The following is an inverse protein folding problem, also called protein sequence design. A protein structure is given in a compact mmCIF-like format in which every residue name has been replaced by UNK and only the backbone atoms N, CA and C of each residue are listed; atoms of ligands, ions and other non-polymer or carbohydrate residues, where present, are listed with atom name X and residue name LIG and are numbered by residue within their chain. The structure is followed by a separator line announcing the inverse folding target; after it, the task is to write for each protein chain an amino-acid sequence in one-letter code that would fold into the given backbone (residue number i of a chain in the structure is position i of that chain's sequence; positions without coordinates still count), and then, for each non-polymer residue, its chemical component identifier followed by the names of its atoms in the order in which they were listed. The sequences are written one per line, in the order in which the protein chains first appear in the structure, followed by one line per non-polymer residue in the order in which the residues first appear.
data_IF_289331438214
#
_entry.id   IF_289331438214
#
_cell.length_a   1.000
_cell.length_b   1.000
_cell.length_c   1.000
_cell.angle_alpha   90.00
_cell.angle_beta   90.00
_cell.angle_gamma   90.00
#
_symmetry.space_group_name_H-M   'P 1'
#
loop_
_entity.id
_entity.type
_entity.pdbx_description
1 polymer ?
#
# COMPACT_ATOMS: atom_id res chain seq x y z
N UNK A 1 10.04 1.56 4.09
CA UNK A 1 8.56 0.80 4.83
C UNK A 1 7.90 2.53 5.28
N UNK A 2 6.77 2.01 5.27
CA UNK A 2 5.65 3.11 5.77
C UNK A 2 4.64 2.90 6.69
N UNK A 3 3.82 3.19 7.00
CA UNK A 3 3.10 3.08 7.83
C UNK A 3 1.37 3.53 7.31
N UNK A 4 0.10 2.84 7.35
CA UNK A 4 -0.88 2.98 6.83
C UNK A 4 -1.25 4.21 7.33
N UNK A 5 -2.10 5.29 6.79
CA UNK A 5 -2.91 6.41 7.68
C UNK A 5 -3.73 6.32 8.47
N UNK A 6 -3.75 6.66 9.89
CA UNK A 6 -4.21 6.44 11.03
C UNK A 6 -5.98 6.60 10.70
N UNK A 7 -6.30 7.46 10.03
CA UNK A 7 -7.46 7.35 9.53
C UNK A 7 -8.18 6.41 8.61
N UNK A 8 -7.77 6.07 8.09
CA UNK A 8 -8.19 4.34 7.22
C UNK A 8 -8.17 3.49 7.99
N UNK A 9 -7.08 3.04 9.17
CA UNK A 9 -7.06 2.67 9.85
C UNK A 9 -8.58 2.44 10.90
N UNK A 10 -8.76 3.55 11.18
CA UNK A 10 -9.96 3.82 12.19
C UNK A 10 -11.19 3.83 11.38
N UNK A 11 -11.42 3.96 9.99
CA UNK A 11 -12.34 3.74 9.11
C UNK A 11 -12.49 2.54 8.99
N UNK A 12 -11.61 1.64 8.85
CA UNK A 12 -11.86 0.01 8.36
C UNK A 12 -12.38 -0.31 9.94
N UNK A 13 -11.87 0.28 10.77
CA UNK A 13 -12.22 -0.54 12.20
C UNK A 13 -13.72 -0.06 12.40
N UNK A 14 -14.40 1.16 12.22
CA UNK A 14 -15.51 1.47 12.34
C UNK A 14 -16.71 0.88 11.20
N UNK A 15 -16.31 0.49 9.87
CA UNK A 15 -17.32 0.07 9.18
C UNK A 15 -17.83 -1.20 9.49
N UNK A 16 -16.74 -2.14 10.06
CA UNK A 16 -16.38 -3.76 10.52
C UNK A 16 -17.05 -4.14 11.87
N UNK A 17 -17.43 -2.66 12.32
CA UNK A 17 -17.52 -2.49 14.35
C UNK A 17 -16.12 -3.79 15.24
N UNK A 18 -15.24 -3.22 14.94
CA UNK A 18 -14.25 -3.98 15.18
C UNK A 18 -13.46 -3.69 16.32
N UNK A 19 -13.15 -4.26 17.50
CA UNK A 19 -12.00 -3.61 18.53
C UNK A 19 -10.55 -3.52 18.23
N UNK A 20 -10.30 -2.17 17.78
CA UNK A 20 -8.93 -1.91 17.50
C UNK A 20 -7.89 -2.39 18.67
N UNK A 21 -8.14 -2.71 19.61
CA UNK A 21 -7.43 -2.92 21.36
C UNK A 21 -7.66 -4.59 21.50
N UNK A 22 -7.99 -5.13 20.16
CA UNK A 22 -7.80 -7.04 20.52
C UNK A 22 -6.85 -7.22 20.06
N UNK A 23 -6.46 -8.03 20.70
CA UNK A 23 -4.98 -9.04 20.45
C UNK A 23 -5.42 -10.01 19.76
N UNK A 24 -4.05 -9.53 18.17
CA UNK A 24 -4.49 -10.38 17.05
C UNK A 24 -2.79 -10.93 17.10
N UNK A 25 -2.72 -12.22 16.10
CA UNK A 25 -1.32 -12.91 15.66
C UNK A 25 -1.46 -12.57 14.16
N UNK A 26 -0.43 -11.91 13.74
CA UNK A 26 0.45 -11.57 12.62
C UNK A 26 1.83 -12.15 12.58
N UNK A 27 1.40 -13.41 12.29
CA UNK A 27 2.66 -14.85 12.00
C UNK A 27 2.80 -15.10 13.39
N UNK A 28 3.89 -15.12 14.06
CA UNK A 28 4.35 -15.41 15.28
C UNK A 28 4.07 -14.70 15.93
N UNK A 29 3.86 -13.13 15.67
CA UNK A 29 4.15 -11.70 16.62
C UNK A 29 2.11 -11.48 16.98
N UNK A 30 2.41 -11.09 18.68
CA UNK A 30 0.87 -11.00 18.66
C UNK A 30 1.00 -9.41 19.09
N UNK A 31 -0.36 -9.03 18.76
CA UNK A 31 -0.49 -7.09 18.33
C UNK A 31 -2.18 -6.44 18.88
N UNK A 32 -1.67 -5.65 18.77
CA UNK A 32 -3.57 -4.56 19.18
C UNK A 32 -3.62 -4.98 17.30
N UNK A 33 -4.89 -5.16 17.26
CA UNK A 33 -5.86 -4.97 15.75
C UNK A 33 -5.11 -3.84 15.08
N UNK A 34 -5.05 -2.51 15.78
CA UNK A 34 -4.96 -1.38 15.41
C UNK A 34 -3.08 -0.85 14.92
N UNK A 35 -2.60 -1.87 15.80
CA UNK A 35 -0.80 -1.87 15.69
C UNK A 35 -0.68 -2.74 13.90
N UNK A 36 -1.17 -3.55 13.87
CA UNK A 36 -1.28 -5.05 13.09
C UNK A 36 -1.46 -4.31 11.39
N UNK A 37 -3.03 -2.78 11.29
CA UNK A 37 -2.79 -2.56 10.57
C UNK A 37 -2.56 -1.42 10.00
N UNK A 38 -1.93 -0.65 11.47
CA UNK A 38 -1.07 -0.05 10.83
C UNK A 38 0.76 0.11 10.28
N UNK A 39 1.00 -1.03 10.69
CA UNK A 39 2.45 -1.29 10.33
C UNK A 39 2.50 -2.77 9.75
N UNK A 40 1.57 -3.33 9.62
CA UNK A 40 2.10 -4.72 9.26
C UNK A 40 1.17 -5.30 8.39
N UNK A 41 -0.03 -5.18 7.29
CA UNK A 41 -0.65 -5.32 6.74
C UNK A 41 -0.93 -4.07 5.56
N UNK A 42 -1.67 -4.38 4.55
CA UNK A 42 -1.79 -3.83 2.99
C UNK A 42 -2.95 -3.59 3.56
N UNK A 43 -3.19 -2.29 3.15
CA UNK A 43 -4.88 -1.51 3.40
C UNK A 43 -5.10 -1.05 1.76
N UNK A 44 -4.26 -0.81 1.01
CA UNK A 44 -4.32 0.62 -0.05
C UNK A 44 -4.65 -0.50 -1.27
N UNK A 45 -4.37 -1.46 -1.31
CA UNK A 45 -4.24 -2.67 -2.40
C UNK A 45 -4.82 -3.53 -2.54
N UNK A 46 -6.11 -3.59 -3.41
CA UNK A 46 -6.55 -4.66 -3.36
C UNK A 46 -6.35 -5.81 -4.51
N UNK A 47 -6.36 -7.27 -3.91
CA UNK A 47 -5.93 -8.75 -4.88
C UNK A 47 -6.87 -9.61 -4.19
N UNK A 48 -6.56 -10.91 -5.35
CA UNK A 48 -7.81 -11.95 -5.22
C UNK A 48 -7.71 -12.70 -4.09
N UNK A 49 -7.04 -12.91 -3.23
CA UNK A 49 -7.04 -13.98 -1.61
C UNK A 49 -7.73 -13.13 -1.18
N UNK A 50 -7.76 -11.62 -0.92
CA UNK A 50 -8.59 -10.79 0.02
C UNK A 50 -10.03 -11.08 -0.35
N UNK A 51 -10.12 -10.82 -1.68
CA UNK A 51 -11.46 -11.28 -1.59
C UNK A 51 -12.16 -12.55 -1.42
N UNK A 52 -11.48 -13.25 -1.78
CA UNK A 52 -11.68 -14.68 -1.43
C UNK A 52 -11.88 -14.99 0.19
N UNK A 53 -10.99 -14.53 0.99
CA UNK A 53 -10.93 -14.69 2.30
C UNK A 53 -11.81 -13.82 3.11
N UNK A 54 -12.18 -12.55 2.38
CA UNK A 54 -13.59 -11.80 2.40
C UNK A 54 -14.94 -12.30 2.65
N UNK A 55 -15.05 -12.57 1.26
CA UNK A 55 -16.49 -13.16 0.90
C UNK A 55 -16.57 -14.71 1.45
N UNK A 56 -15.45 -15.49 1.83
CA UNK A 56 -15.52 -16.56 2.63
C UNK A 56 -15.85 -16.14 4.13
N UNK A 57 -15.29 -15.23 4.60
CA UNK A 57 -15.79 -14.87 6.05
C UNK A 57 -17.21 -14.14 6.25
N UNK A 58 -17.51 -13.43 4.53
CA UNK A 58 -18.61 -12.80 5.45
C UNK A 58 -20.07 -13.42 4.91
N UNK A 59 -19.95 -14.34 3.62
CA UNK A 59 -20.68 -14.52 3.46
C UNK A 59 -21.49 -14.04 2.16
N UNK A 60 -21.02 -12.98 1.75
CA UNK A 60 -21.29 -12.16 0.78
C UNK A 60 -21.35 -12.52 -0.69
N UNK A 61 -22.46 -12.97 -1.14
CA UNK A 61 -23.38 -13.28 -2.29
C UNK A 61 -22.91 -12.58 -3.48
N UNK A 62 -22.98 -10.79 -3.59
CA UNK A 62 -22.42 -10.22 -4.36
C UNK A 62 -20.99 -10.31 -4.70
N UNK A 63 -20.29 -10.42 -3.63
CA UNK A 63 -18.94 -11.32 -4.46
C UNK A 63 -18.85 -12.18 -4.63
N UNK A 64 -19.70 -13.32 -4.42
CA UNK A 64 -19.38 -14.89 -4.91
C UNK A 64 -19.73 -14.48 -5.94
N UNK A 65 -21.29 -13.92 -6.80
CA UNK A 65 -21.45 -13.89 -8.18
C UNK A 65 -20.31 -13.09 -8.96
N UNK A 66 -19.15 -12.09 -8.27
CA UNK A 66 -18.79 -11.17 -8.90
C UNK A 66 -16.68 -11.81 -9.08
N UNK A 67 -17.01 -12.99 -8.46
CA UNK A 67 -16.01 -13.77 -8.32
C UNK A 67 -16.16 -14.87 -9.39
N UNK A 68 -17.06 -15.34 -9.79
CA UNK A 68 -17.63 -15.91 -11.33
C UNK A 68 -16.76 -15.84 -12.44
N UNK A 69 -16.57 -14.55 -13.31
CA UNK A 69 -16.69 -13.89 -13.66
C UNK A 69 -15.24 -12.61 -13.22
N UNK A 70 -13.90 -13.25 -13.99
CA UNK A 70 -12.59 -12.82 -13.94
C UNK A 70 -12.12 -11.62 -14.35
N UNK A 71 -12.72 -11.42 -15.58
CA UNK A 71 -12.78 -9.99 -15.88
C UNK A 71 -13.38 -8.76 -15.63
N UNK A 72 -14.94 -8.83 -14.76
CA UNK A 72 -15.17 -7.95 -14.18
C UNK A 72 -14.51 -8.05 -12.76
N UNK A 73 -14.15 -9.02 -11.89
CA UNK A 73 -13.10 -8.96 -10.64
C UNK A 73 -11.89 -8.20 -10.84
N UNK A 74 -11.37 -8.51 -11.90
CA UNK A 74 -9.66 -7.64 -12.52
C UNK A 74 -10.16 -6.31 -12.48
N UNK A 75 -11.30 -6.30 -13.08
CA UNK A 75 -11.47 -4.26 -13.24
C UNK A 75 -12.17 -3.58 -12.07
N UNK A 76 -12.72 -4.42 -11.20
CA UNK A 76 -13.26 -4.38 -9.76
C UNK A 76 -12.29 -4.07 -8.81
N UNK A 77 -11.12 -4.71 -8.95
CA UNK A 77 -10.15 -4.54 -7.97
C UNK A 77 -9.31 -3.56 -8.10
N UNK A 78 -8.78 -3.24 -9.80
CA UNK A 78 -7.78 -2.69 -10.48
C UNK A 78 -8.53 -0.55 -9.94
N UNK A 79 -9.83 -0.60 -9.38
CA UNK A 79 -10.12 0.84 -9.06
C UNK A 79 -10.53 0.95 -8.02
N UNK A 80 -10.62 0.02 -6.96
CA UNK A 80 -10.61 -0.37 -5.48
C UNK A 80 -9.64 -0.56 -4.71
N UNK A 81 -9.67 0.05 -3.70
CA UNK A 81 -9.17 -0.55 -2.42
C UNK A 81 -9.82 -1.18 -1.48
N UNK A 82 -8.68 -1.55 -0.58
CA UNK A 82 -9.59 -2.56 0.42
C UNK A 82 -10.88 -2.21 1.21
N UNK A 83 -10.41 -1.08 1.40
CA UNK A 83 -12.01 -0.50 2.29
C UNK A 83 -13.15 -0.32 1.42
N UNK A 84 -12.83 0.76 0.02
CA UNK A 84 -14.19 0.27 -0.70
C UNK A 84 -14.85 -1.32 -1.01
N UNK A 85 -14.35 -2.12 -1.27
CA UNK A 85 -15.09 -3.22 -1.31
C UNK A 85 -15.25 -4.21 0.28
N UNK A 86 -15.24 -3.12 1.89
CA UNK A 86 -15.88 -3.15 2.93
C UNK A 86 -17.18 -2.67 3.11
N UNK A 87 -16.62 -1.44 2.05
CA UNK A 87 -18.41 -0.36 1.89
C UNK A 87 -19.00 -1.18 1.11
N UNK A 88 -18.91 -1.84 0.09
CA UNK A 88 -19.51 -1.94 -1.05
C UNK A 88 -20.07 -3.52 -0.47
N UNK A 89 -19.68 -3.91 0.03
CA UNK A 89 -20.00 -5.31 0.81
C UNK A 89 -19.54 -5.37 2.62
N UNK A 90 -20.37 -4.54 3.02
CA UNK A 90 -20.62 -4.74 4.20
C UNK A 90 -20.57 -6.03 4.76
N UNK A 91 -20.31 -6.91 5.85
CA UNK A 91 -20.38 -8.20 6.36
C UNK A 91 -19.74 -8.33 8.16
N UNK A 92 -20.16 -9.57 8.83
CA UNK A 92 -19.16 -9.27 9.84
C UNK A 92 -17.78 -10.57 9.56
N UNK A 93 -17.45 -10.59 10.31
CA UNK A 93 -15.94 -11.42 10.58
C UNK A 93 -14.80 -10.71 12.06
N UNK A 94 -14.67 -11.65 12.78
CA UNK A 94 -13.60 -11.04 13.64
C UNK A 94 -12.58 -10.85 13.21
N UNK A 95 -11.83 -9.55 14.50
CA UNK A 95 -10.24 -9.06 14.26
C UNK A 95 -9.10 -10.03 13.33
N UNK A 96 -9.42 -11.29 14.01
CA UNK A 96 -8.42 -12.38 13.34
C UNK A 96 -8.54 -12.91 12.13
N UNK A 97 -10.15 -12.75 11.42
CA UNK A 97 -10.58 -13.28 10.31
C UNK A 97 -10.11 -11.92 8.99
N UNK A 98 -9.72 -10.84 9.44
CA UNK A 98 -9.92 -9.49 9.10
C UNK A 98 -8.34 -9.66 9.00
N UNK A 99 -7.07 -10.10 9.76
CA UNK A 99 -5.75 -10.23 9.74
C UNK A 99 -5.62 -10.87 8.77
N UNK A 100 -6.02 -12.46 8.68
CA UNK A 100 -6.24 -13.55 7.58
C UNK A 100 -6.09 -13.39 6.53
N UNK A 101 -7.13 -12.55 6.04
CA UNK A 101 -7.64 -12.25 4.89
C UNK A 101 -6.52 -11.40 4.35
N UNK A 102 -5.92 -10.35 5.10
CA UNK A 102 -4.80 -9.01 4.49
C UNK A 102 -3.42 -9.75 4.54
N UNK A 103 -2.78 -9.17 3.53
CA UNK A 103 -1.87 -9.51 3.06
C UNK A 103 -0.57 -8.61 3.87
N UNK A 104 0.38 -9.22 3.97
CA UNK A 104 1.81 -8.59 4.82
C UNK A 104 1.73 -7.19 3.91
N UNK A 105 2.41 -6.11 4.87
CA UNK A 105 2.47 -4.31 4.04
C UNK A 105 3.89 -5.24 3.42
N UNK A 106 4.34 -4.74 2.44
CA UNK A 106 5.64 -4.79 1.67
C UNK A 106 6.03 -3.12 1.35
N UNK A 107 7.60 -3.03 1.73
CA UNK A 107 7.85 -1.67 1.09
C UNK A 107 7.69 -1.44 -0.04
N UNK A 108 8.02 0.10 -0.85
CA UNK A 108 8.00 0.58 -2.12
C UNK A 108 9.55 0.83 -2.32
N UNK A 109 9.74 1.23 -3.82
CA UNK A 109 11.00 1.33 -3.93
C UNK A 109 10.69 2.54 -4.95
N UNK A 110 11.86 3.34 -4.65
CA UNK A 110 11.79 4.69 -5.43
C UNK A 110 12.92 5.20 -6.23
N UNK A 111 13.22 5.36 -6.82
CA UNK A 111 14.55 5.25 -7.77
C UNK A 111 15.01 6.71 -7.17
N UNK A 112 16.56 6.62 -6.60
CA UNK A 112 17.53 7.76 -6.16
C UNK A 112 17.62 8.95 -7.25
N UNK A 113 16.97 10.07 -6.92
CA UNK A 113 17.18 11.40 -7.42
C UNK A 113 18.50 12.46 -7.76
N UNK A 114 19.29 12.00 -6.83
CA UNK A 114 20.41 12.49 -6.41
C UNK A 114 21.91 11.75 -6.53
N UNK A 115 22.73 12.53 -7.21
CA UNK A 115 24.40 11.68 -6.89
C UNK A 115 24.68 11.89 -5.60
N UNK A 116 25.55 10.63 -5.20
CA UNK A 116 25.63 10.73 -3.73
C UNK A 116 27.38 12.00 -3.82
N UNK A 117 28.12 12.04 -4.91
CA UNK A 117 29.18 12.75 -5.11
C UNK A 117 28.81 14.29 -4.64
N UNK A 118 27.41 14.67 -5.15
CA UNK A 118 26.64 16.20 -4.69
C UNK A 118 26.40 16.57 -3.78
N UNK A 119 25.54 15.04 -2.62
CA UNK A 119 24.79 15.27 -1.85
C UNK A 119 24.97 14.70 -0.27
N UNK A 120 26.50 13.83 -1.00
CA UNK A 120 26.95 13.37 0.65
C UNK A 120 25.82 11.97 1.38
N UNK A 121 25.92 12.58 2.30
CA UNK A 121 24.79 11.52 2.94
C UNK A 121 23.45 11.53 3.24
N UNK A 122 22.95 12.52 2.13
CA UNK A 122 21.78 12.45 1.76
C UNK A 122 21.25 11.71 0.44
N UNK A 123 20.01 11.90 0.57
CA UNK A 123 18.83 11.04 0.04
C UNK A 123 18.22 11.96 -0.78
N UNK A 124 18.28 12.15 -2.46
CA UNK A 124 17.01 12.63 -2.77
C UNK A 124 15.79 11.74 -3.72
N UNK A 125 14.23 11.79 -3.29
CA UNK A 125 13.44 10.81 -3.87
C UNK A 125 12.78 11.84 -5.31
N UNK A 126 12.04 11.24 -6.17
CA UNK A 126 10.80 11.79 -6.60
C UNK A 126 9.36 10.92 -6.06
N UNK A 127 8.31 11.74 -5.95
CA UNK A 127 7.51 11.00 -5.15
C UNK A 127 6.45 11.20 -5.76
N UNK A 128 5.39 10.68 -6.47
CA UNK A 128 4.08 11.24 -6.73
C UNK A 128 3.20 11.20 -5.70
N UNK A 129 2.38 11.95 -5.45
CA UNK A 129 1.42 11.80 -4.03
C UNK A 129 0.20 11.43 -4.76
N UNK A 130 -0.27 10.23 -4.59
CA UNK A 130 -1.55 9.70 -5.04
C UNK A 130 -2.23 9.94 -4.37
N UNK A 131 -3.38 10.57 -4.70
CA UNK A 131 -4.36 11.57 -3.72
C UNK A 131 -5.50 12.29 -4.95
N UNK A 132 -6.50 11.01 -4.19
CA UNK A 132 -7.95 11.45 -6.04
C UNK A 132 -9.21 11.06 -5.05
N UNK A 133 -9.94 11.71 -5.56
CA UNK A 133 -11.67 11.01 -5.07
C UNK A 133 -12.35 9.71 -6.43
N UNK A 134 -12.78 8.86 -5.70
CA UNK A 134 -13.49 7.92 -6.25
C UNK A 134 -14.82 7.33 -4.91
N UNK A 135 -15.60 6.75 -5.69
CA UNK A 135 -16.92 6.17 -5.05
C UNK A 135 -17.54 7.22 -3.65
N UNK A 136 -16.81 8.85 -3.88
CA UNK A 136 -17.20 9.81 -3.08
C UNK A 136 -16.63 9.56 -1.80
N UNK A 137 -15.35 8.96 -1.93
CA UNK A 137 -14.46 9.23 -0.99
C UNK A 137 -12.92 9.58 -1.12
N UNK A 138 -11.91 10.09 -0.23
CA UNK A 138 -10.92 10.47 -0.64
C UNK A 138 -9.66 8.98 -0.26
N UNK A 139 -8.90 9.06 -1.24
CA UNK A 139 -8.02 8.13 -1.57
C UNK A 139 -6.81 8.44 -1.46
N UNK A 140 -5.80 7.99 -1.01
CA UNK A 140 -4.20 8.16 -1.15
C UNK A 140 -3.83 6.55 -1.40
N UNK A 141 -2.29 7.08 -1.96
CA UNK A 141 -1.33 6.03 -1.82
C UNK A 141 -0.75 5.75 -0.43
N UNK A 142 -0.67 4.16 -0.32
CA UNK A 142 -0.07 3.90 1.26
C UNK A 142 1.69 4.98 1.27
N UNK A 143 2.11 4.41 0.82
CA UNK A 143 3.90 4.95 0.79
C UNK A 143 3.90 6.28 0.42
N UNK A 144 3.67 7.06 -0.92
CA UNK A 144 3.18 8.39 -1.17
C UNK A 144 2.31 9.23 0.05
N UNK A 145 1.18 8.42 0.18
CA UNK A 145 0.57 9.33 1.22
C UNK A 145 1.54 9.54 2.73
N UNK A 146 2.37 8.82 2.97
CA UNK A 146 2.61 8.43 3.99
C UNK A 146 4.31 9.44 4.16
N UNK A 147 4.44 9.45 2.65
CA UNK A 147 6.14 10.19 2.53
C UNK A 147 5.49 11.99 2.57
N UNK A 148 4.71 11.72 1.97
CA UNK A 148 3.61 13.23 1.47
C UNK A 148 3.33 13.91 2.54
N UNK A 149 2.22 13.66 3.13
CA UNK A 149 1.35 14.07 3.99
C UNK A 149 1.83 14.09 5.66
N UNK A 150 2.37 12.39 6.33
CA UNK A 150 1.93 12.14 7.44
C UNK A 150 3.28 11.81 8.33
N UNK A 151 4.16 11.78 7.12
CA UNK A 151 5.33 12.22 7.97
C UNK A 151 6.33 13.64 7.79
N UNK A 152 6.32 13.98 9.30
CA UNK A 152 6.84 14.78 9.71
C UNK A 152 8.13 15.50 9.20
N UNK A 153 8.23 16.69 9.00
CA UNK A 153 9.28 17.29 9.03
C UNK A 153 10.77 16.82 9.88
N UNK A 154 11.85 15.99 9.17
CA UNK A 154 12.74 15.40 10.78
C UNK A 154 12.23 14.08 11.18
N UNK A 155 11.16 13.64 10.49
CA UNK A 155 10.46 12.52 10.78
C UNK A 155 11.33 11.12 10.86
N UNK A 156 11.85 10.10 11.16
CA UNK A 156 12.46 8.75 10.83
C UNK A 156 11.54 7.99 9.55
N UNK A 157 12.16 7.81 8.47
CA UNK A 157 11.65 6.78 7.99
C UNK A 157 12.69 5.16 8.02
N UNK A 158 11.77 4.08 8.31
CA UNK A 158 12.91 2.93 7.65
C UNK A 158 13.03 2.20 6.27
N UNK A 159 14.25 2.68 5.64
CA UNK A 159 14.86 2.46 4.72
C UNK A 159 15.63 1.30 4.27
N UNK A 160 16.08 0.44 3.21
CA UNK A 160 17.12 -0.34 2.91
C UNK A 160 17.84 0.39 1.13
N UNK A 161 18.68 -0.29 0.66
CA UNK A 161 19.14 0.28 -0.36
C UNK A 161 19.04 -1.06 -1.62
N UNK A 162 18.20 -1.03 -2.70
CA UNK A 162 18.73 -2.05 -3.40
C UNK A 162 19.38 -1.69 -4.74
N UNK A 163 20.39 -2.62 -5.01
CA UNK A 163 21.10 -2.35 -6.09
C UNK A 163 20.81 -3.07 -7.08
N UNK A 164 20.78 -1.88 -8.22
CA UNK A 164 20.50 -2.12 -9.92
C UNK A 164 21.57 -2.12 -10.43
N UNK A 165 22.52 -3.18 -10.74
CA UNK A 165 23.49 -3.49 -11.95
C UNK A 165 23.04 -3.00 -13.17
N UNK A 166 21.70 -3.22 -13.68
CA UNK A 166 21.36 -3.20 -15.02
C UNK A 166 20.97 -2.08 -15.40
N UNK A 167 20.79 -1.11 -14.15
CA UNK A 167 20.41 0.33 -14.65
C UNK A 167 21.51 1.29 -14.54
N UNK A 168 22.71 1.18 -14.88
CA UNK A 168 24.03 2.26 -14.97
C UNK A 168 24.16 2.96 -16.29
N UNK A 169 24.99 3.83 -16.14
CA UNK A 169 25.65 4.71 -17.10
C UNK A 169 26.89 3.89 -18.02
N UNK A 170 26.87 4.09 -19.21
CA UNK A 170 28.34 3.28 -20.15
C UNK A 170 29.38 3.54 -19.09
N UNK A 171 30.38 2.53 -19.21
CA UNK A 171 31.76 2.95 -18.52
C UNK A 171 32.16 4.20 -19.09
N UNK A 172 32.16 3.79 -20.63
CA UNK A 172 32.91 5.06 -21.68
C UNK A 172 31.67 5.89 -21.77
N UNK A 173 32.64 7.29 -21.24
CA UNK A 173 31.62 8.66 -21.06
C UNK A 173 31.56 9.51 -22.55
N UNK A 174 32.09 8.65 -23.47
CA UNK A 174 31.56 9.02 -25.33
C UNK A 174 30.57 8.38 -25.92
N UNK A 175 30.14 6.95 -25.19
CA UNK A 175 28.75 6.48 -25.27
C UNK A 175 27.55 7.49 -25.59
N UNK A 176 26.96 7.49 -26.72
CA UNK A 176 25.87 8.30 -26.80
C UNK A 176 24.37 7.82 -25.56
N UNK A 177 23.93 8.10 -24.97
CA UNK A 177 23.12 7.83 -24.38
C UNK A 177 21.69 8.82 -24.44
N UNK A 178 20.21 8.09 -24.42
CA UNK A 178 18.93 8.66 -24.75
C UNK A 178 18.49 8.91 -23.59
N UNK A 179 17.81 9.40 -22.74
CA UNK A 179 17.32 9.37 -21.50
C UNK A 179 15.74 9.85 -21.66
N UNK A 180 14.65 8.63 -21.40
CA UNK A 180 13.47 8.47 -21.18
C UNK A 180 12.36 8.61 -19.99
N UNK A 181 12.39 9.62 -19.31
CA UNK A 181 11.44 9.79 -18.23
C UNK A 181 10.03 10.40 -18.46
N UNK A 182 9.35 9.77 -18.14
CA UNK A 182 7.73 10.67 -18.07
C UNK A 182 7.74 10.52 -16.43
N UNK A 183 7.21 11.61 -16.43
CA UNK A 183 6.79 12.03 -15.01
C UNK A 183 7.94 11.66 -13.57
N UNK A 184 7.68 10.93 -13.05
CA UNK A 184 8.64 10.60 -11.80
C UNK A 184 9.40 9.38 -12.51
N UNK A 185 9.76 9.36 -13.38
CA UNK A 185 10.55 8.75 -14.59
C UNK A 185 11.75 9.23 -14.48
N UNK A 186 11.94 10.64 -14.02
CA UNK A 186 12.91 11.36 -14.50
C UNK A 186 14.07 11.35 -13.23
N UNK A 187 14.02 10.22 -12.30
CA UNK A 187 14.26 10.06 -11.41
C UNK A 187 15.89 9.72 -10.86
N UNK A 188 15.93 8.83 -11.75
CA UNK A 188 17.10 7.83 -11.50
C UNK A 188 18.29 8.34 -13.10
#
# INVERSE_FOLDING_TARGET
WFKNAASLVSELIGILSLDGNAEVSVGDAKMSLTEALTSKLELTLSYPNFIKSYQAATGSETLATLMEDKAQLRTYMAERQIIDIVRDHPGQLSEQQLVEALRPLTPRLYSIASSQAEVEEEVHLTVAHVDYEAFGHRHQGGASGFLCEYLEENGDVEVFVEHNDNFRLPADPNTPVIMVGPGTGIAP
#
